data_IF_828272285729
#
_entry.id   IF_828272285729
#
_cell.length_a   1.000
_cell.length_b   1.000
_cell.length_c   1.000
_cell.angle_alpha   90.00
_cell.angle_beta   90.00
_cell.angle_gamma   90.00
#
_symmetry.space_group_name_H-M   'P 1'
#
loop_
_entity.id
_entity.type
_entity.pdbx_description
1 polymer ?
#
# COMPACT_ATOMS: atom_id res chain seq x y z
N UNK A 1 -6.10 -4.93 12.72
CA UNK A 1 -4.80 -5.50 12.83
C UNK A 1 -4.03 -4.99 11.56
N UNK A 2 -2.47 -4.68 12.53
CA UNK A 2 -1.61 -4.44 11.52
C UNK A 2 -1.38 -6.05 10.71
N UNK A 3 -0.90 -6.06 9.35
CA UNK A 3 -0.75 -7.46 8.86
C UNK A 3 0.78 -8.12 8.46
N UNK A 4 1.38 -6.68 7.79
CA UNK A 4 2.37 -6.82 6.82
C UNK A 4 3.01 -5.08 6.96
N UNK A 5 4.21 -5.06 7.54
CA UNK A 5 4.55 -3.62 6.86
C UNK A 5 6.06 -3.76 5.94
N UNK A 6 6.88 -4.60 6.30
CA UNK A 6 8.12 -4.94 5.25
C UNK A 6 8.23 -6.11 4.71
N UNK A 7 7.76 -5.93 3.40
CA UNK A 7 7.90 -7.30 2.42
C UNK A 7 9.03 -7.15 1.63
N UNK A 8 9.96 -8.33 2.04
CA UNK A 8 11.01 -8.87 0.95
C UNK A 8 10.78 -8.96 -0.32
N UNK A 9 11.71 -9.19 -1.51
CA UNK A 9 11.56 -9.58 -2.77
C UNK A 9 11.13 -11.31 -2.66
N UNK A 10 11.80 -11.48 -2.32
CA UNK A 10 11.43 -13.47 -1.94
C UNK A 10 10.05 -13.73 -1.20
N UNK A 11 9.59 -12.81 -0.33
CA UNK A 11 8.53 -13.26 -0.01
C UNK A 11 7.38 -12.35 -1.07
N UNK A 12 7.20 -11.44 -1.89
CA UNK A 12 6.87 -10.93 -2.49
C UNK A 12 6.97 -12.41 -3.65
N UNK A 13 8.02 -12.65 -4.27
CA UNK A 13 8.08 -13.67 -5.03
C UNK A 13 7.03 -15.02 -4.75
N UNK A 14 7.28 -15.05 -3.61
CA UNK A 14 6.47 -16.57 -2.71
C UNK A 14 4.95 -16.00 -3.24
N UNK A 15 4.46 -14.77 -3.19
CA UNK A 15 2.92 -14.71 -2.93
C UNK A 15 2.81 -14.59 -4.52
N UNK A 16 3.68 -14.34 -5.50
CA UNK A 16 3.18 -14.10 -6.86
C UNK A 16 2.90 -15.76 -7.34
N UNK A 17 4.17 -16.98 -7.11
CA UNK A 17 3.85 -17.64 -7.51
C UNK A 17 2.75 -18.86 -6.93
N UNK A 18 2.21 -18.14 -5.67
CA UNK A 18 0.73 -18.56 -5.11
C UNK A 18 -0.67 -18.09 -5.80
N UNK A 19 -0.04 -16.81 -6.40
CA UNK A 19 -1.02 -16.14 -7.21
C UNK A 19 -1.91 -15.10 -6.62
N UNK A 20 -1.58 -14.86 -5.12
CA UNK A 20 -1.99 -14.23 -4.20
C UNK A 20 -1.69 -12.47 -4.67
N UNK A 21 -0.53 -12.20 -5.68
CA UNK A 21 -0.66 -11.20 -6.08
C UNK A 21 -0.13 -11.00 -7.69
N UNK A 22 -1.06 -9.88 -8.31
CA UNK A 22 -0.10 -10.48 -9.67
C UNK A 22 1.04 -9.51 -10.12
N UNK A 23 1.83 -9.01 -8.67
CA UNK A 23 3.49 -8.27 -9.22
C UNK A 23 4.54 -8.89 -8.70
N UNK A 24 4.97 -9.39 -9.21
CA UNK A 24 6.19 -10.03 -9.66
C UNK A 24 7.80 -9.25 -8.52
N UNK A 25 7.84 -8.03 -8.68
CA UNK A 25 8.98 -6.94 -7.99
C UNK A 25 8.43 -6.58 -6.65
N UNK A 26 8.73 -6.42 -5.58
CA UNK A 26 8.13 -5.69 -4.41
C UNK A 26 8.40 -4.12 -4.52
N UNK A 27 7.11 -3.48 -3.98
CA UNK A 27 7.27 -2.18 -4.00
C UNK A 27 7.47 -1.69 -2.77
N UNK A 28 6.78 -0.17 -2.09
CA UNK A 28 7.13 0.79 -1.28
C UNK A 28 7.24 -0.01 -0.01
N UNK A 29 6.50 -1.62 0.37
CA UNK A 29 6.88 -2.43 1.36
C UNK A 29 8.44 -2.71 1.82
N UNK A 30 9.32 -2.54 0.79
CA UNK A 30 10.51 -3.12 0.73
C UNK A 30 11.43 -1.78 1.24
N UNK A 31 10.94 -1.15 1.45
CA UNK A 31 11.96 0.35 2.01
C UNK A 31 11.26 0.87 3.35
N UNK A 32 9.82 -0.12 3.62
CA UNK A 32 9.58 0.22 5.37
C UNK A 32 8.63 1.49 5.16
N UNK A 33 8.05 1.62 4.18
CA UNK A 33 7.11 2.51 3.65
C UNK A 33 5.73 2.77 3.49
N UNK A 34 5.03 1.27 3.76
CA UNK A 34 3.83 0.77 3.32
C UNK A 34 3.74 0.21 4.44
N UNK A 35 2.45 -0.55 4.51
CA UNK A 35 1.60 -1.27 5.59
C UNK A 35 0.01 -1.96 4.91
N UNK A 36 -0.24 -2.95 5.25
CA UNK A 36 -1.27 -3.47 5.06
C UNK A 36 -2.24 -3.91 6.34
N UNK A 37 -3.13 -3.09 6.33
CA UNK A 37 -4.45 -2.91 7.94
C UNK A 37 -5.46 -3.84 7.34
N UNK A 38 -5.23 -5.08 8.06
CA UNK A 38 -6.71 -5.56 7.84
C UNK A 38 -7.76 -6.03 8.77
N UNK A 39 -8.85 -6.24 8.80
CA UNK A 39 -9.92 -6.25 9.60
C UNK A 39 -9.50 -7.77 10.41
N UNK A 40 -9.41 -7.54 12.07
CA UNK A 40 -9.65 -8.41 12.78
C UNK A 40 -10.74 -9.03 13.18
N UNK A 41 -11.38 -10.65 12.64
CA UNK A 41 -12.44 -11.05 12.82
C UNK A 41 -11.89 -12.07 14.00
N UNK A 42 -12.64 -12.28 15.33
CA UNK A 42 -12.09 -13.59 16.35
C UNK A 42 -10.59 -13.21 16.53
N UNK A 43 -9.24 -12.49 16.11
CA UNK A 43 -8.17 -12.79 16.57
C UNK A 43 -7.51 -13.16 15.02
N UNK A 44 -8.52 -13.33 13.61
CA UNK A 44 -7.76 -13.83 12.34
C UNK A 44 -7.82 -12.68 11.26
N UNK A 45 -6.89 -12.39 10.48
CA UNK A 45 -6.80 -11.55 9.41
C UNK A 45 -8.02 -11.57 8.50
N UNK A 46 -8.60 -10.54 8.05
CA UNK A 46 -9.68 -10.38 7.12
C UNK A 46 -9.65 -9.50 6.11
N UNK A 47 -9.30 -9.52 4.85
CA UNK A 47 -9.08 -8.77 3.59
C UNK A 47 -10.52 -9.02 2.79
N UNK A 48 -11.86 -9.23 3.46
CA UNK A 48 -12.72 -8.92 2.86
C UNK A 48 -13.72 -7.69 3.95
N UNK A 49 -14.89 -7.14 2.88
CA UNK A 49 -15.35 -5.93 3.30
C UNK A 49 -15.05 -4.62 3.44
N UNK A 50 -15.54 -3.86 3.94
CA UNK A 50 -15.40 -2.42 3.66
C UNK A 50 -13.82 -1.65 4.56
N UNK A 51 -13.04 -0.88 3.65
CA UNK A 51 -12.14 0.04 4.55
C UNK A 51 -12.08 1.46 4.35
N UNK A 52 -13.26 1.91 3.74
CA UNK A 52 -13.44 3.28 4.43
C UNK A 52 -13.17 4.25 5.39
N UNK A 53 -13.44 3.75 6.45
CA UNK A 53 -12.69 4.51 7.62
C UNK A 53 -11.28 4.23 7.84
N UNK A 54 -10.84 3.53 6.81
CA UNK A 54 -8.94 3.14 6.80
C UNK A 54 -8.53 4.19 6.12
N UNK A 55 -9.81 4.41 5.19
CA UNK A 55 -8.94 5.70 3.84
C UNK A 55 -9.05 7.00 4.57
N UNK A 56 -10.36 7.20 5.25
CA UNK A 56 -10.53 8.42 5.77
C UNK A 56 -9.30 8.76 7.11
N UNK A 57 -8.99 7.70 7.61
CA UNK A 57 -7.55 7.91 8.64
C UNK A 57 -6.17 7.63 7.97
N UNK A 58 -6.59 7.07 6.93
CA UNK A 58 -4.90 7.44 6.18
C UNK A 58 -5.10 8.65 5.54
N UNK A 59 -5.90 9.17 4.92
CA UNK A 59 -5.90 10.56 4.74
C UNK A 59 -6.00 11.75 5.62
N UNK A 60 -6.65 11.61 7.47
CA UNK A 60 -6.60 12.27 8.22
C UNK A 60 -4.70 12.49 8.73
N UNK A 61 -3.75 11.38 8.00
CA UNK A 61 -2.99 11.05 9.09
C UNK A 61 -1.57 11.50 7.04
N UNK A 62 -2.06 11.84 6.73
CA UNK A 62 -1.14 12.43 5.08
C UNK A 62 -0.57 10.89 5.05
N UNK A 63 -1.47 9.84 4.93
CA UNK A 63 -0.57 8.49 4.22
C UNK A 63 -1.46 8.44 2.92
N UNK A 64 -1.28 8.04 1.94
CA UNK A 64 -1.82 7.31 0.54
C UNK A 64 -2.66 6.37 0.65
N UNK A 65 -4.13 6.25 0.42
CA UNK A 65 -4.63 5.12 0.51
C UNK A 65 -4.85 4.16 -0.87
N UNK A 66 -4.34 2.72 -0.74
CA UNK A 66 -4.91 2.04 -2.20
C UNK A 66 -6.26 2.09 -2.57
N UNK A 67 -7.16 2.35 -1.68
CA UNK A 67 -8.56 2.10 -2.45
C UNK A 67 -8.92 3.79 -3.12
N UNK A 68 -8.09 4.45 -3.38
CA UNK A 68 -7.92 5.38 -4.03
C UNK A 68 -7.77 5.45 -5.24
N UNK A 69 -6.79 3.92 -5.61
CA UNK A 69 -5.96 3.56 -6.71
C UNK A 69 -6.89 3.28 -8.02
N UNK A 70 -7.07 3.74 -9.22
CA UNK A 70 -7.44 3.86 -10.51
C UNK A 70 -8.38 5.04 -10.60
N UNK A 71 -9.15 5.44 -11.79
CA UNK A 71 -9.91 6.47 -12.23
C UNK A 71 -11.43 5.34 -11.70
N UNK A 72 -12.40 6.21 -10.42
CA UNK A 72 -13.26 5.71 -10.53
C UNK A 72 -14.64 6.10 -11.51
N UNK A 73 -14.23 6.68 -12.43
CA UNK A 73 -15.00 6.28 -14.03
C UNK A 73 -14.67 5.41 -15.15
N UNK A 74 -13.89 4.84 -14.67
CA UNK A 74 -13.68 3.64 -15.37
C UNK A 74 -13.16 2.46 -14.57
N UNK A 75 -13.85 1.27 -15.14
CA UNK A 75 -14.41 -0.01 -14.01
C UNK A 75 -12.90 -0.69 -14.38
N UNK A 76 -12.68 -0.90 -12.77
CA UNK A 76 -11.10 -1.45 -12.80
C UNK A 76 -11.56 -2.56 -11.54
N UNK A 77 -10.65 -3.88 -11.63
CA UNK A 77 -10.84 -5.09 -10.93
C UNK A 77 -10.12 -4.92 -9.60
N UNK A 78 -8.89 -3.90 -9.56
CA UNK A 78 -7.78 -4.15 -8.87
C UNK A 78 -8.20 -2.87 -7.71
N UNK A 79 -8.01 -3.31 -6.31
CA UNK A 79 -8.90 -2.43 -5.61
C UNK A 79 -7.44 -2.99 -4.05
N UNK A 80 -6.82 -1.96 -3.79
CA UNK A 80 -5.77 -2.77 -2.69
C UNK A 80 -6.21 -1.87 -1.52
N UNK A 81 -7.81 -1.86 -0.83
CA UNK A 81 -8.31 -1.13 0.07
C UNK A 81 -7.86 -1.73 1.65
N UNK A 82 -6.86 -2.48 1.46
CA UNK A 82 -6.08 -2.40 2.86
C UNK A 82 -4.79 -1.57 2.94
N UNK A 83 -4.41 -1.32 2.17
CA UNK A 83 -3.02 -1.00 1.56
C UNK A 83 -2.90 0.62 1.86
N UNK A 84 -1.76 0.99 2.99
CA UNK A 84 -1.40 2.37 2.88
C UNK A 84 -0.17 2.80 2.93
N UNK A 85 0.28 3.84 2.02
CA UNK A 85 1.67 4.14 1.66
C UNK A 85 1.98 5.79 2.01
N UNK A 86 3.01 5.41 2.58
CA UNK A 86 3.97 7.07 2.43
C UNK A 86 4.36 7.54 0.83
N UNK A 87 5.00 6.85 0.30
CA UNK A 87 5.17 7.44 -1.00
C UNK A 87 3.93 7.67 -2.20
N UNK A 88 4.31 9.10 -2.78
CA UNK A 88 3.58 8.60 -4.02
C UNK A 88 3.79 7.63 -5.46
N UNK A 89 3.22 7.72 -6.42
CA UNK A 89 3.08 6.95 -7.05
C UNK A 89 4.32 7.82 -8.15
N UNK A 90 4.45 9.28 -8.05
CA UNK A 90 4.88 9.86 -9.40
C UNK A 90 6.72 9.58 -7.99
N UNK A 91 6.73 9.38 -6.82
CA UNK A 91 8.08 9.23 -6.23
C UNK A 91 8.51 7.74 -6.70
N UNK A 92 7.71 6.59 -6.92
CA UNK A 92 8.16 5.52 -6.43
C UNK A 92 9.45 5.03 -7.70
N UNK A 93 9.55 5.89 -8.52
CA UNK A 93 10.65 5.21 -9.75
C UNK A 93 11.91 5.85 -9.06
N UNK A 94 12.11 7.24 -8.35
CA UNK A 94 13.09 7.74 -7.45
C UNK A 94 13.36 6.95 -5.92
N UNK A 95 12.49 6.26 -5.51
CA UNK A 95 12.26 5.41 -4.04
C UNK A 95 13.43 3.87 -4.68
N UNK A 96 12.30 3.51 -5.60
CA UNK A 96 13.06 2.32 -6.51
C UNK A 96 14.55 2.26 -6.56
N UNK A 97 14.86 3.21 -7.19
CA UNK A 97 16.41 3.84 -7.67
C UNK A 97 17.00 4.24 -6.45
N UNK A 98 16.42 4.33 -5.50
CA UNK A 98 17.10 4.94 -4.17
C UNK A 98 18.00 6.15 -4.47
N UNK A 99 17.58 6.76 -5.37
CA UNK A 99 17.81 8.39 -5.33
C UNK A 99 17.07 9.36 -4.63
N UNK A 100 15.91 8.99 -3.75
CA UNK A 100 15.12 9.47 -2.58
C UNK A 100 14.75 8.64 -1.61
N UNK A 101 14.69 9.29 -0.55
CA UNK A 101 13.62 8.31 0.46
C UNK A 101 12.61 9.92 1.40
N UNK A 102 11.81 9.74 1.76
CA UNK A 102 11.08 10.47 2.62
C UNK A 102 11.39 11.11 3.86
N UNK A 103 11.78 12.21 3.94
CA UNK A 103 12.36 12.52 5.48
C UNK A 103 10.64 12.93 6.11
N UNK A 104 11.15 13.14 7.58
CA UNK A 104 9.58 13.20 8.31
C UNK A 104 8.61 14.25 7.94
N UNK A 105 9.41 15.08 7.36
CA UNK A 105 8.26 16.48 6.26
C UNK A 105 7.71 16.30 5.00
N UNK A 106 7.88 15.31 4.81
CA UNK A 106 7.09 15.05 3.60
C UNK A 106 5.97 14.37 3.54
N UNK A 107 5.06 15.14 2.73
CA UNK A 107 4.11 15.08 2.13
C UNK A 107 3.29 14.76 1.12
N UNK A 108 2.95 13.22 1.03
CA UNK A 108 2.31 12.79 -0.55
C UNK A 108 1.74 13.49 -1.28
N UNK A 109 0.79 14.20 -0.02
CA UNK A 109 -0.10 14.91 -1.59
C UNK A 109 0.49 15.94 -2.07
N UNK A 110 1.16 16.54 -1.67
CA UNK A 110 2.06 17.72 -2.35
C UNK A 110 2.61 17.21 -3.91
N UNK A 111 2.35 16.00 -4.04
CA UNK A 111 2.80 15.25 -5.56
C UNK A 111 1.38 14.55 -6.30
N UNK A 112 0.61 15.24 -5.90
CA UNK A 112 -0.51 14.54 -6.46
C UNK A 112 -1.47 16.16 -7.57
#
# INVERSE_FOLDING_TARGET
MVFETFRSQARQQLLFQQGATKLQKVGVHNFGLACDIVKSINGDPSWKGDFSLLGELAHSYGLIWGGDWGNSNVPHSFIDSVHVQRCSIARQASLFTQQWYPDKNYNPYDDL
#
